data_IF_564875481040
#
_entry.id   IF_564875481040
#
_cell.length_a   1.000
_cell.length_b   1.000
_cell.length_c   1.000
_cell.angle_alpha   90.00
_cell.angle_beta   90.00
_cell.angle_gamma   90.00
#
_symmetry.space_group_name_H-M   'P 1'
#
loop_
_entity.id
_entity.type
_entity.pdbx_description
1 polymer ?
#
# COMPACT_ATOMS: atom_id res chain seq x y z
N UNK A 1 5.23 -1.32 -21.88
CA UNK A 1 4.59 -0.23 -22.71
C UNK A 1 2.91 -0.23 -22.68
N UNK A 2 2.46 0.48 -21.93
CA UNK A 2 0.66 0.61 -22.39
C UNK A 2 0.79 1.40 -23.97
N UNK A 3 -0.20 0.63 -24.65
CA UNK A 3 -0.56 1.19 -26.24
C UNK A 3 -1.23 2.83 -25.62
N UNK A 4 -1.30 3.82 -26.52
CA UNK A 4 -1.94 5.57 -26.09
C UNK A 4 -3.74 5.08 -26.23
N UNK A 5 -4.13 3.72 -26.96
CA UNK A 5 -5.79 3.47 -26.64
C UNK A 5 -5.56 3.41 -25.03
N UNK A 6 -5.28 1.95 -24.64
CA UNK A 6 -5.14 1.36 -23.18
C UNK A 6 -4.46 2.85 -22.22
N UNK A 7 -4.04 3.35 -22.40
CA UNK A 7 -3.76 4.76 -21.79
C UNK A 7 -5.24 5.93 -21.65
N UNK A 8 -5.36 5.80 -22.39
CA UNK A 8 -7.10 6.56 -22.59
C UNK A 8 -7.85 6.47 -22.33
N UNK A 9 -7.94 4.87 -22.25
CA UNK A 9 -9.37 3.56 -21.36
C UNK A 9 -9.18 4.09 -19.91
N UNK A 10 -7.71 3.72 -19.27
CA UNK A 10 -7.54 4.45 -18.03
C UNK A 10 -7.58 6.07 -17.56
N UNK A 11 -7.09 6.81 -18.31
CA UNK A 11 -7.55 8.26 -17.92
C UNK A 11 -9.69 8.56 -17.67
N UNK A 12 -9.85 7.62 -18.78
CA UNK A 12 -10.97 7.69 -18.74
C UNK A 12 -12.30 7.24 -17.09
N UNK A 13 -11.58 6.11 -16.94
CA UNK A 13 -11.58 5.06 -15.22
C UNK A 13 -11.27 5.94 -14.45
N UNK A 14 -10.33 6.89 -14.13
CA UNK A 14 -9.98 7.79 -13.58
C UNK A 14 -10.68 8.80 -13.01
N UNK A 15 -11.66 9.42 -14.13
CA UNK A 15 -12.03 10.43 -14.03
C UNK A 15 -12.95 10.44 -13.89
N UNK A 16 -14.05 9.29 -13.89
CA UNK A 16 -15.13 8.66 -13.12
C UNK A 16 -14.97 8.53 -11.86
N UNK A 17 -13.88 7.65 -11.49
CA UNK A 17 -13.66 7.52 -9.84
C UNK A 17 -13.66 9.14 -8.76
N UNK A 18 -13.14 10.60 -9.53
CA UNK A 18 -13.10 11.63 -8.62
C UNK A 18 -14.85 11.94 -8.09
N UNK A 19 -15.95 11.45 -8.32
CA UNK A 19 -17.36 12.40 -7.78
C UNK A 19 -18.30 12.28 -6.81
N UNK A 20 -17.56 11.46 -5.84
CA UNK A 20 -18.64 10.82 -4.88
C UNK A 20 -17.88 11.66 -3.19
N UNK A 21 -16.35 12.19 -2.91
CA UNK A 21 -16.15 12.26 -1.97
C UNK A 21 -15.60 13.74 -2.38
N UNK A 22 -16.06 14.19 -0.89
CA UNK A 22 -15.86 16.02 -1.41
C UNK A 22 -14.60 16.45 -1.49
N UNK A 23 -14.93 17.57 -2.40
CA UNK A 23 -13.58 18.06 -2.97
C UNK A 23 -12.61 18.82 -1.30
N UNK A 24 -11.20 18.59 -1.21
CA UNK A 24 -10.42 19.06 0.11
C UNK A 24 -10.06 17.73 0.67
N UNK A 25 -9.63 18.02 2.19
CA UNK A 25 -9.58 17.32 2.83
C UNK A 25 -10.29 16.98 3.99
N UNK A 26 -10.36 15.53 4.51
CA UNK A 26 -10.88 14.88 5.43
C UNK A 26 -10.94 15.31 6.91
N UNK A 27 -11.85 15.26 7.80
CA UNK A 27 -11.31 16.07 9.33
C UNK A 27 -9.83 14.88 9.85
N UNK A 28 -9.01 15.77 10.67
CA UNK A 28 -7.61 15.12 10.96
C UNK A 28 -8.07 14.59 12.58
N UNK A 29 -8.96 14.40 12.94
CA UNK A 29 -9.15 13.33 13.98
C UNK A 29 -9.99 11.98 13.22
N UNK A 30 -10.17 11.58 12.56
CA UNK A 30 -10.65 10.78 11.23
C UNK A 30 -9.40 10.06 11.64
N UNK A 31 -8.52 10.29 11.13
CA UNK A 31 -6.72 10.27 10.94
C UNK A 31 -6.38 9.91 11.97
N UNK A 32 -6.93 9.48 13.49
CA UNK A 32 -6.61 9.27 15.45
C UNK A 32 -6.21 7.62 14.72
N UNK A 33 -5.28 7.26 15.27
CA UNK A 33 -5.02 5.95 15.69
C UNK A 33 -4.14 5.72 16.84
N UNK A 34 -4.58 4.65 17.39
CA UNK A 34 -4.27 3.48 19.19
C UNK A 34 -3.08 2.76 18.72
N UNK A 35 -1.63 2.80 19.13
CA UNK A 35 -0.78 2.08 18.82
C UNK A 35 -0.68 0.84 20.22
N UNK A 36 -1.37 -0.18 20.07
CA UNK A 36 -1.04 -1.58 20.88
C UNK A 36 0.37 -2.55 20.55
N UNK A 37 0.78 -2.53 21.85
CA UNK A 37 2.01 -3.34 21.54
C UNK A 37 1.81 -4.86 22.24
N UNK A 38 1.59 -5.58 21.22
CA UNK A 38 2.27 -6.97 21.66
C UNK A 38 3.03 -7.85 21.94
N UNK A 39 3.28 -8.30 22.60
CA UNK A 39 4.69 -9.52 22.72
C UNK A 39 4.32 -10.74 21.38
N UNK A 40 5.83 -10.61 21.33
CA UNK A 40 5.96 -11.45 20.05
C UNK A 40 6.05 -13.34 20.99
N UNK A 41 6.85 -12.91 22.25
CA UNK A 41 7.56 -14.42 23.47
C UNK A 41 7.26 -13.64 24.55
N UNK A 42 6.81 -14.95 25.66
CA UNK A 42 6.90 -14.35 26.91
C UNK A 42 8.28 -13.95 27.36
N UNK A 43 8.73 -13.06 28.81
CA UNK A 43 10.11 -12.85 29.39
C UNK A 43 10.76 -11.99 28.49
N UNK A 44 10.05 -11.15 27.67
CA UNK A 44 11.08 -9.92 26.91
C UNK A 44 10.69 -8.88 27.58
N UNK A 45 11.97 -8.12 27.27
CA UNK A 45 11.99 -6.93 27.91
C UNK A 45 12.96 -5.93 26.59
N UNK A 46 12.96 -6.08 25.54
CA UNK A 46 13.35 -5.45 24.37
C UNK A 46 12.09 -5.01 23.53
N UNK A 47 12.32 -3.85 23.19
CA UNK A 47 10.74 -3.26 22.41
C UNK A 47 11.00 -3.79 20.89
N UNK A 48 11.78 -3.84 20.48
CA UNK A 48 12.03 -5.00 19.41
C UNK A 48 11.57 -6.47 19.43
N UNK A 49 11.05 -6.84 20.35
CA UNK A 49 10.10 -8.32 20.82
C UNK A 49 8.46 -7.99 20.34
N UNK A 50 8.51 -6.57 20.63
CA UNK A 50 6.60 -5.99 20.80
C UNK A 50 6.26 -5.79 18.91
N UNK A 51 4.95 -6.34 18.65
CA UNK A 51 4.57 -6.16 17.89
C UNK A 51 3.69 -4.70 17.79
N UNK A 52 3.42 -3.99 17.03
CA UNK A 52 2.72 -2.91 16.96
C UNK A 52 1.07 -3.02 16.03
N UNK A 53 0.25 -2.99 16.59
CA UNK A 53 -0.61 -3.04 16.00
C UNK A 53 -1.42 -1.80 16.06
N UNK A 54 -2.02 -1.30 14.79
CA UNK A 54 -2.44 -0.14 14.61
C UNK A 54 -4.26 -0.50 14.65
N UNK A 55 -4.57 -0.09 15.87
CA UNK A 55 -5.80 0.29 16.02
C UNK A 55 -6.42 1.74 15.28
N UNK A 56 -7.50 1.28 14.33
CA UNK A 56 -7.52 2.64 13.69
C UNK A 56 -8.80 2.59 13.45
N UNK A 57 -9.35 4.02 13.75
CA UNK A 57 -10.92 4.15 13.58
C UNK A 57 -11.78 3.65 12.48
N UNK A 58 -12.88 3.03 12.76
CA UNK A 58 -13.99 2.56 11.81
C UNK A 58 -14.04 3.12 10.64
N UNK A 59 -14.18 4.67 10.61
CA UNK A 59 -14.95 5.92 9.66
C UNK A 59 -13.37 5.64 8.83
N UNK A 60 -12.39 5.87 9.33
CA UNK A 60 -11.29 6.05 8.59
C UNK A 60 -10.72 4.39 7.89
N UNK A 61 -11.67 3.16 8.28
CA UNK A 61 -11.37 1.96 7.53
C UNK A 61 -11.99 1.85 6.53
N UNK A 62 -13.55 2.24 6.36
CA UNK A 62 -14.80 2.94 5.65
C UNK A 62 -13.93 3.39 4.70
N UNK A 63 -13.57 4.72 4.76
CA UNK A 63 -12.79 5.78 4.04
C UNK A 63 -11.57 5.04 2.80
N UNK A 64 -10.70 4.39 3.53
CA UNK A 64 -9.97 3.82 3.17
C UNK A 64 -10.65 2.47 2.00
N UNK A 65 -11.76 1.76 2.72
CA UNK A 65 -11.96 0.39 1.85
C UNK A 65 -12.39 1.03 0.76
N UNK A 66 -12.91 2.29 0.66
CA UNK A 66 -13.91 3.13 -0.18
C UNK A 66 -13.24 3.08 -1.70
N UNK A 67 -11.62 4.66 -0.66
CA UNK A 67 -10.46 4.47 -1.61
C UNK A 67 -10.11 3.12 -2.53
N UNK A 68 -9.70 1.90 -1.43
CA UNK A 68 -9.42 0.65 -2.40
C UNK A 68 -10.38 0.45 -2.98
N UNK A 69 -11.65 -0.12 -2.95
CA UNK A 69 -12.15 -0.85 -3.84
C UNK A 69 -12.51 0.34 -5.30
N UNK A 70 -12.34 1.85 -5.53
CA UNK A 70 -12.13 2.29 -6.39
C UNK A 70 -11.07 2.32 -7.31
N UNK A 71 -9.61 2.08 -6.43
CA UNK A 71 -8.82 1.77 -7.00
C UNK A 71 -8.08 0.12 -7.85
N UNK A 72 -9.00 -0.49 -7.04
CA UNK A 72 -9.16 -2.15 -7.69
C UNK A 72 -9.42 -1.63 -9.05
N UNK A 73 -10.55 -0.91 -9.70
CA UNK A 73 -11.12 -0.88 -11.10
C UNK A 73 -9.89 -1.18 -12.20
N UNK A 74 -8.97 -0.30 -11.78
CA UNK A 74 -8.00 0.96 -12.70
C UNK A 74 -6.74 -0.17 -12.15
N UNK A 75 -6.58 -1.14 -11.51
CA UNK A 75 -5.27 -1.76 -11.24
C UNK A 75 -4.11 -2.80 -11.89
N UNK A 76 -5.03 -3.41 -12.97
CA UNK A 76 -4.48 -4.20 -13.78
C UNK A 76 -4.29 -3.38 -15.11
N UNK A 77 -4.78 -1.99 -15.22
CA UNK A 77 -4.33 -0.91 -16.16
C UNK A 77 -2.46 -0.24 -15.71
N UNK A 78 -2.70 -0.28 -14.06
CA UNK A 78 -1.48 0.36 -13.62
C UNK A 78 -0.24 -0.60 -13.50
N UNK A 79 -0.37 -1.76 -12.91
CA UNK A 79 0.86 -2.66 -12.72
C UNK A 79 0.85 -3.74 -13.62
N UNK A 80 2.63 -4.47 -13.74
CA UNK A 80 2.47 -5.76 -14.86
C UNK A 80 1.92 -6.80 -15.03
N UNK A 81 1.92 -7.41 -15.09
CA UNK A 81 1.05 -8.87 -15.74
C UNK A 81 1.63 -9.94 -14.44
N UNK A 82 3.67 -9.55 -14.57
CA UNK A 82 4.32 -10.25 -13.75
C UNK A 82 3.95 -9.59 -12.23
N UNK A 83 2.98 -9.11 -11.93
CA UNK A 83 2.68 -8.65 -10.67
C UNK A 83 1.49 -9.30 -10.12
N UNK A 84 1.78 -10.36 -9.00
CA UNK A 84 0.66 -10.90 -8.30
C UNK A 84 0.09 -11.14 -7.06
N UNK A 85 1.00 -10.80 -6.13
CA UNK A 85 0.78 -10.46 -4.84
C UNK A 85 -0.28 -9.00 -4.50
N UNK A 86 -1.27 -9.43 -3.98
CA UNK A 86 -2.71 -8.05 -3.55
C UNK A 86 -3.56 -8.03 -4.97
N UNK A 87 -3.31 -8.47 -5.91
CA UNK A 87 -4.08 -8.26 -7.22
C UNK A 87 -5.54 -9.66 -7.31
N UNK A 88 -6.60 -8.80 -7.37
CA UNK A 88 -7.76 -9.88 -7.05
C UNK A 88 -7.74 -10.53 -8.76
N UNK A 89 -7.70 -11.65 -8.75
CA UNK A 89 -7.98 -12.71 -9.75
C UNK A 89 -6.22 -13.42 -10.04
N UNK A 90 -5.51 -12.67 -9.08
CA UNK A 90 -4.03 -13.28 -9.14
C UNK A 90 -3.54 -14.25 -8.39
N UNK A 91 -3.36 -15.61 -8.70
CA UNK A 91 -2.88 -16.58 -7.49
C UNK A 91 -1.62 -16.55 -7.14
N UNK A 92 -1.36 -16.97 -6.10
CA UNK A 92 0.58 -16.84 -5.86
C UNK A 92 0.85 -18.03 -6.55
N UNK A 93 0.40 -19.38 -6.78
CA UNK A 93 0.58 -20.65 -7.11
C UNK A 93 1.09 -20.42 -8.51
N UNK A 94 0.44 -19.46 -9.68
CA UNK A 94 0.62 -19.04 -10.68
C UNK A 94 2.02 -18.57 -11.23
N UNK A 95 2.41 -17.57 -10.08
CA UNK A 95 4.15 -17.32 -10.01
C UNK A 95 4.66 -18.29 -9.74
N UNK A 96 4.40 -19.13 -8.58
CA UNK A 96 5.40 -20.02 -8.46
C UNK A 96 5.41 -21.00 -9.43
N UNK A 97 4.29 -21.47 -10.26
CA UNK A 97 4.81 -22.32 -11.78
C UNK A 97 5.18 -21.88 -12.75
N UNK A 98 4.89 -20.10 -12.96
CA UNK A 98 6.12 -19.29 -14.28
C UNK A 98 7.31 -19.18 -13.58
N UNK A 99 8.01 -19.41 -12.24
CA UNK A 99 8.94 -19.29 -11.63
C UNK A 99 9.84 -19.94 -11.43
N UNK A 100 9.10 -21.89 -11.90
CA UNK A 100 9.82 -22.91 -11.88
C UNK A 100 10.21 -23.33 -13.44
N UNK A 101 8.70 -22.69 -14.45
CA UNK A 101 8.99 -23.00 -15.83
C UNK A 101 10.60 -22.46 -16.28
N UNK A 102 10.59 -20.97 -16.03
CA UNK A 102 11.09 -19.63 -16.68
C UNK A 102 12.93 -20.80 -16.24
N UNK A 103 12.83 -20.64 -15.00
CA UNK A 103 13.87 -21.54 -14.02
C UNK A 103 14.51 -22.87 -15.37
N UNK A 104 13.37 -23.61 -15.47
CA UNK A 104 13.51 -24.93 -15.84
C UNK A 104 13.88 -25.12 -17.25
N UNK A 105 13.26 -23.84 -18.25
CA UNK A 105 14.07 -23.56 -19.31
C UNK A 105 15.26 -22.82 -19.34
N UNK A 106 15.77 -21.98 -18.53
CA UNK A 106 17.17 -22.24 -18.55
C UNK A 106 17.95 -22.91 -18.58
N UNK A 107 18.11 -23.64 -17.54
CA UNK A 107 18.57 -24.45 -17.35
C UNK A 107 18.81 -25.66 -18.86
N UNK A 108 17.67 -25.62 -19.33
CA UNK A 108 17.70 -26.55 -20.56
C UNK A 108 18.59 -26.01 -22.02
N UNK A 109 18.30 -24.75 -21.62
CA UNK A 109 19.30 -23.55 -22.72
C UNK A 109 20.43 -23.59 -22.62
N UNK A 110 21.09 -23.79 -21.51
CA UNK A 110 22.38 -24.15 -20.80
C UNK A 110 23.35 -22.97 -20.88
N UNK A 111 22.61 -21.38 -20.97
CA UNK A 111 23.06 -20.35 -21.32
C UNK A 111 22.80 -20.12 -19.44
N UNK A 112 24.43 -19.14 -19.54
CA UNK A 112 24.76 -18.59 -18.13
C UNK A 112 24.05 -17.41 -18.12
N UNK A 113 23.17 -17.28 -16.67
CA UNK A 113 22.39 -16.22 -15.73
C UNK A 113 22.68 -16.25 -14.80
N UNK A 114 21.92 -15.48 -13.91
CA UNK A 114 21.72 -15.06 -12.79
C UNK A 114 20.04 -15.01 -12.36
N UNK A 115 20.32 -15.40 -11.09
CA UNK A 115 18.88 -15.40 -10.21
C UNK A 115 19.00 -14.34 -9.07
N UNK A 116 17.90 -13.81 -9.37
CA UNK A 116 18.13 -12.68 -7.86
C UNK A 116 16.73 -12.62 -7.11
N UNK A 117 17.11 -12.84 -6.35
CA UNK A 117 15.96 -12.51 -4.27
C UNK A 117 16.15 -11.90 -3.86
N UNK A 118 15.34 -10.37 -4.36
CA UNK A 118 15.08 -9.27 -3.84
C UNK A 118 14.30 -9.41 -2.95
N UNK A 119 14.70 -8.60 -1.29
CA UNK A 119 13.45 -8.45 -0.44
C UNK A 119 13.78 -7.13 0.18
N UNK A 120 12.16 -6.44 0.46
CA UNK A 120 12.62 -4.98 1.31
C UNK A 120 12.48 -5.42 2.62
N UNK A 121 12.98 -4.66 3.46
CA UNK A 121 13.33 -4.73 4.92
C UNK A 121 12.04 -3.45 4.92
N UNK A 122 11.13 -4.01 5.80
CA UNK A 122 9.75 -3.01 6.23
C UNK A 122 9.31 -2.11 5.03
N UNK A 123 9.21 -3.14 4.17
CA UNK A 123 8.59 -1.97 2.58
C UNK A 123 7.22 -0.96 3.16
N UNK A 124 6.48 -1.93 3.68
CA UNK A 124 5.02 -0.68 4.09
C UNK A 124 5.66 0.86 5.21
N UNK A 125 6.54 0.26 6.05
CA UNK A 125 6.95 1.10 7.15
C UNK A 125 7.83 2.51 6.67
N UNK A 126 8.51 2.25 5.20
CA UNK A 126 9.52 2.88 4.72
C UNK A 126 9.20 3.46 3.42
N UNK A 127 7.87 3.64 3.43
CA UNK A 127 7.39 4.49 2.10
C UNK A 127 7.61 5.83 2.30
N UNK A 128 8.34 6.56 1.34
CA UNK A 128 8.46 8.37 0.77
C UNK A 128 7.06 8.54 0.73
N UNK A 129 6.42 9.39 1.07
CA UNK A 129 5.31 9.93 0.51
C UNK A 129 5.48 11.11 -0.72
N UNK A 130 6.11 11.69 -0.59
CA UNK A 130 6.45 12.30 -1.86
C UNK A 130 6.75 12.01 -2.86
N UNK A 131 7.32 10.82 -3.06
CA UNK A 131 7.69 9.97 -3.72
C UNK A 131 6.77 9.00 -4.33
N UNK A 132 5.70 8.50 -3.45
CA UNK A 132 4.34 7.79 -3.91
C UNK A 132 3.65 9.24 -4.23
N UNK A 133 3.50 10.25 -4.10
CA UNK A 133 2.52 11.26 -5.27
C UNK A 133 3.39 11.54 -6.11
N UNK A 134 3.99 11.46 -6.60
CA UNK A 134 5.21 12.08 -7.46
C UNK A 134 4.45 10.42 -8.45
N UNK A 135 4.52 9.16 -8.11
CA UNK A 135 4.54 8.26 -8.81
C UNK A 135 2.93 8.50 -9.63
N UNK A 136 2.26 8.54 -8.80
CA UNK A 136 0.27 8.67 -8.66
C UNK A 136 0.33 9.61 -9.57
N UNK A 137 0.86 10.56 -9.33
CA UNK A 137 0.95 12.28 -10.53
C UNK A 137 1.84 11.14 -12.04
N UNK A 138 2.89 10.69 -11.93
CA UNK A 138 3.45 10.21 -13.66
C UNK A 138 2.48 9.35 -13.93
N UNK A 139 1.53 8.73 -13.34
CA UNK A 139 0.59 7.57 -13.62
C UNK A 139 -0.53 8.25 -14.39
N UNK A 140 -1.00 9.43 -13.89
CA UNK A 140 -1.72 10.29 -14.24
C UNK A 140 -3.12 10.25 -13.04
N UNK A 141 -3.00 9.85 -12.25
CA UNK A 141 -4.01 10.00 -10.98
C UNK A 141 -4.23 11.75 -11.07
N UNK A 142 -5.53 12.30 -10.89
CA UNK A 142 -5.47 13.60 -10.44
C UNK A 142 -5.93 14.06 -9.54
N UNK A 143 -5.13 15.13 -8.76
CA UNK A 143 -4.86 16.20 -8.45
C UNK A 143 -5.66 15.67 -7.02
N UNK A 144 -7.00 15.78 -6.93
CA UNK A 144 -8.10 15.24 -6.31
C UNK A 144 -7.62 13.71 -5.57
N UNK A 145 -7.24 12.77 -6.42
CA UNK A 145 -7.64 11.73 -6.01
C UNK A 145 -5.72 11.70 -5.21
N UNK A 146 -4.70 12.28 -4.91
CA UNK A 146 -4.00 12.21 -4.67
C UNK A 146 -3.98 13.12 -3.81
N UNK A 147 -4.37 13.92 -3.07
CA UNK A 147 -5.01 14.28 -1.92
C UNK A 147 -5.22 14.06 -0.76
N UNK A 148 -6.68 13.30 -1.67
CA UNK A 148 -7.03 11.77 -1.12
C UNK A 148 -5.92 10.71 0.06
N UNK A 149 -5.21 10.62 -0.62
CA UNK A 149 -4.01 9.55 -0.34
C UNK A 149 -3.17 10.41 0.44
N UNK A 150 -2.80 11.32 0.00
CA UNK A 150 -1.87 12.45 0.90
C UNK A 150 -2.23 12.66 2.04
N UNK A 151 -3.78 12.63 2.01
CA UNK A 151 -4.36 13.40 3.63
C UNK A 151 -4.09 11.85 4.61
N UNK A 152 -4.66 10.56 3.50
CA UNK A 152 -4.87 9.11 4.66
C UNK A 152 -2.77 8.89 5.01
N UNK A 153 -2.02 8.97 4.40
CA UNK A 153 -0.71 9.34 4.68
C UNK A 153 -0.36 10.06 5.71
N UNK A 154 -0.44 11.31 5.64
CA UNK A 154 0.46 12.20 6.04
C UNK A 154 -0.61 13.16 7.53
N UNK A 155 -1.91 12.83 7.72
CA UNK A 155 -2.79 13.47 8.81
C UNK A 155 -2.56 12.35 9.92
N UNK A 156 -2.06 11.02 9.72
CA UNK A 156 -1.96 9.92 10.84
C UNK A 156 -1.27 10.26 11.95
N UNK A 157 -1.99 10.25 12.69
CA UNK A 157 -1.56 10.58 14.36
C UNK A 157 -1.94 9.42 15.26
N UNK A 158 -0.41 9.28 16.06
CA UNK A 158 -1.07 8.19 17.12
C UNK A 158 -0.68 8.41 18.36
N UNK A 159 -1.21 7.18 18.90
CA UNK A 159 -1.12 7.52 20.65
C UNK A 159 -1.02 6.38 20.99
N UNK A 160 0.32 6.05 22.31
CA UNK A 160 0.33 4.45 22.38
C UNK A 160 -0.58 3.79 23.80
N UNK A 161 -1.25 2.32 23.16
CA UNK A 161 -1.79 2.18 24.56
C UNK A 161 -1.18 1.71 25.53
N UNK A 162 -0.94 2.06 26.62
CA UNK A 162 -0.22 1.82 28.21
C UNK A 162 -0.86 1.40 29.16
N UNK A 163 -1.77 0.09 29.25
CA UNK A 163 -2.69 -0.62 30.41
C UNK A 163 -3.40 -0.26 29.54
N UNK A 164 -3.74 0.12 28.37
CA UNK A 164 -5.35 0.63 27.99
C UNK A 164 -5.56 2.09 27.38
N UNK A 165 -4.44 2.56 28.27
CA UNK A 165 -4.50 4.40 28.95
C UNK A 165 -3.78 4.59 27.30
N UNK A 166 -4.32 5.82 26.85
CA UNK A 166 -3.59 6.42 25.85
C UNK A 166 -2.66 7.39 26.38
N UNK A 167 -1.10 6.93 26.25
CA UNK A 167 0.07 8.10 26.46
C UNK A 167 1.00 8.62 25.18
N UNK A 168 0.83 10.17 25.56
CA UNK A 168 1.71 10.69 24.14
C UNK A 168 1.12 10.75 23.11
N UNK A 169 1.59 11.85 21.85
CA UNK A 169 1.06 12.13 21.04
C UNK A 169 2.04 12.15 19.75
N UNK A 170 2.31 11.67 18.74
CA UNK A 170 3.24 11.34 17.56
C UNK A 170 2.51 11.47 16.37
N UNK A 171 3.18 12.07 15.48
CA UNK A 171 2.94 11.69 13.76
C UNK A 171 4.08 10.85 13.13
N UNK A 172 3.48 10.14 12.02
CA UNK A 172 4.33 9.66 10.90
C UNK A 172 5.15 10.76 9.99
N UNK A 173 6.52 10.32 9.41
CA UNK A 173 6.83 11.03 8.93
C UNK A 173 6.97 10.29 7.18
N UNK A 174 6.36 9.38 7.30
CA UNK A 174 7.09 8.05 6.55
C UNK A 174 5.77 6.96 6.84
N UNK A 175 5.86 6.00 5.93
CA UNK A 175 4.92 4.46 5.52
C UNK A 175 3.87 4.44 5.34
N UNK A 176 2.80 3.11 5.72
CA UNK A 176 1.76 2.89 5.01
C UNK A 176 0.85 2.06 5.99
N UNK A 177 -0.49 2.47 6.37
CA UNK A 177 -0.99 1.64 7.88
C UNK A 177 -2.30 1.12 7.43
#
# INVERSE_FOLDING_TARGET
>A
MANARSRRNFLSKIKVNEGVLPPGTFQRSLNSTFLLLILKKEGTEDLRDFRPINLVGSVYKLLAKVLANRLRTVMGEVISDSQHAFVHGRQILDVVLIANEALDSRLKDNIPGLLLKMDIEKAFDHVNWNFLMDVMSKMGFGHRWINWIKWCCSTATFSILINGSPSGFFRSSRGLR
#
